data_IF_148081346676
#
_entry.id   IF_148081346676
#
_cell.length_a   1.000
_cell.length_b   1.000
_cell.length_c   1.000
_cell.angle_alpha   90.00
_cell.angle_beta   90.00
_cell.angle_gamma   90.00
#
_symmetry.space_group_name_H-M   'P 1'
#
loop_
_entity.id
_entity.type
_entity.pdbx_description
1 polymer ?
#
# COMPACT_ATOMS: atom_id res chain seq x y z
N UNK A 1 6.82 -7.42 5.13
CA UNK A 1 5.32 -8.13 4.99
C UNK A 1 6.02 -9.68 4.06
N UNK A 2 4.95 -10.35 4.54
CA UNK A 2 5.31 -12.07 4.28
C UNK A 2 3.94 -12.25 3.38
N UNK A 3 4.16 -13.52 3.04
CA UNK A 3 2.94 -13.66 1.82
C UNK A 3 4.06 -13.25 0.23
N UNK A 4 2.91 -13.70 -1.03
CA UNK A 4 3.71 -13.49 -2.11
C UNK A 4 2.41 -12.75 -2.95
N UNK A 5 2.41 -12.96 -4.64
CA UNK A 5 1.54 -13.13 -5.51
C UNK A 5 0.33 -13.75 -5.32
N UNK A 6 0.80 -15.37 -5.04
CA UNK A 6 0.08 -16.37 -5.13
C UNK A 6 -0.35 -16.64 -3.79
N UNK A 7 -1.65 -17.23 -3.48
CA UNK A 7 -2.03 -18.06 -1.83
C UNK A 7 -2.15 -19.44 -2.31
N UNK A 8 -1.52 -20.44 -1.65
CA UNK A 8 -0.82 -20.20 -0.31
C UNK A 8 0.25 -19.79 -1.00
N UNK A 9 1.10 -19.15 0.26
CA UNK A 9 2.57 -19.28 -0.40
C UNK A 9 3.50 -19.77 0.72
N UNK A 10 4.80 -19.76 0.58
CA UNK A 10 5.86 -19.85 1.05
C UNK A 10 5.80 -19.07 2.33
N UNK A 11 6.31 -19.55 3.77
CA UNK A 11 6.60 -18.50 4.82
C UNK A 11 7.56 -18.38 5.64
N UNK A 12 7.79 -17.58 6.53
CA UNK A 12 9.47 -17.73 7.30
C UNK A 12 10.07 -18.39 7.82
N UNK A 13 8.63 -18.94 8.58
CA UNK A 13 7.99 -19.97 9.63
C UNK A 13 7.08 -20.74 9.18
N UNK A 14 6.51 -21.19 9.93
CA UNK A 14 5.74 -22.26 9.23
C UNK A 14 4.16 -21.67 9.14
N UNK A 15 3.78 -20.53 9.32
CA UNK A 15 2.63 -20.39 8.86
C UNK A 15 2.79 -18.64 8.71
N UNK A 16 2.15 -17.67 8.12
CA UNK A 16 2.05 -16.53 8.02
C UNK A 16 1.16 -15.78 9.10
N UNK A 17 0.73 -16.57 10.11
CA UNK A 17 0.73 -16.20 11.48
C UNK A 17 1.39 -16.13 12.47
N UNK A 18 2.64 -17.17 12.50
CA UNK A 18 3.70 -16.91 13.22
C UNK A 18 4.57 -16.10 12.31
N UNK A 19 4.70 -15.86 11.46
CA UNK A 19 5.52 -14.96 10.53
C UNK A 19 5.32 -13.42 11.24
N UNK A 20 3.75 -13.35 11.44
CA UNK A 20 3.32 -11.88 12.04
C UNK A 20 3.52 -12.00 13.47
N UNK A 21 3.25 -13.16 14.79
CA UNK A 21 3.70 -13.15 15.59
C UNK A 21 5.24 -12.79 16.33
N UNK A 22 6.07 -13.85 15.39
CA UNK A 22 6.84 -13.97 16.11
C UNK A 22 8.43 -13.32 15.70
N UNK A 23 7.85 -12.60 14.48
CA UNK A 23 8.88 -11.58 13.40
C UNK A 23 8.83 -10.19 14.05
N UNK A 24 9.13 -9.26 14.53
CA UNK A 24 8.69 -8.05 15.07
C UNK A 24 8.40 -6.96 13.59
N UNK A 25 9.34 -6.99 12.65
CA UNK A 25 9.57 -6.64 11.51
C UNK A 25 8.36 -6.92 10.54
N UNK A 26 7.58 -8.04 10.83
CA UNK A 26 6.53 -8.59 9.57
C UNK A 26 4.87 -7.56 10.36
N UNK A 27 4.63 -6.77 9.54
CA UNK A 27 3.42 -5.96 9.80
C UNK A 27 2.27 -6.07 8.50
N UNK A 28 2.66 -7.48 7.80
CA UNK A 28 1.29 -8.12 7.68
C UNK A 28 1.71 -9.12 6.29
N UNK A 29 0.49 -9.27 5.37
CA UNK A 29 0.47 -10.09 4.34
C UNK A 29 0.85 -9.37 2.84
N UNK A 30 1.56 -9.78 1.99
CA UNK A 30 1.60 -9.34 0.59
C UNK A 30 0.14 -10.47 -0.01
N UNK A 31 -0.35 -10.42 -0.94
CA UNK A 31 -1.17 -11.05 -2.06
C UNK A 31 -1.69 -10.24 -3.05
N UNK A 32 -2.00 -10.94 -4.30
CA UNK A 32 -2.18 -10.09 -5.41
C UNK A 32 -4.22 -10.61 -5.75
N UNK A 33 -4.71 -9.84 -6.08
CA UNK A 33 -6.21 -9.92 -6.39
C UNK A 33 -6.61 -9.28 -7.80
N UNK A 34 -7.40 -9.88 -8.79
CA UNK A 34 -7.80 -9.54 -9.95
C UNK A 34 -5.92 -9.02 -10.74
N UNK A 35 -5.12 -9.83 -11.21
CA UNK A 35 -4.06 -10.14 -11.34
C UNK A 35 -3.91 -11.34 -12.21
N UNK A 36 -3.33 -11.65 -13.36
CA UNK A 36 -2.87 -12.45 -14.12
C UNK A 36 -1.77 -13.40 -13.41
N UNK A 37 -1.30 -12.45 -12.62
CA UNK A 37 -0.71 -13.54 -11.83
C UNK A 37 -0.66 -14.36 -10.66
N UNK A 38 -1.85 -13.74 -9.77
CA UNK A 38 -2.58 -14.25 -8.62
C UNK A 38 -3.12 -15.52 -8.64
N UNK A 39 -3.21 -16.08 -7.26
CA UNK A 39 -3.68 -17.42 -7.75
C UNK A 39 -5.18 -17.60 -7.69
N UNK A 40 -6.25 -16.38 -7.89
CA UNK A 40 -7.57 -16.09 -7.83
C UNK A 40 -8.22 -16.61 -6.55
N UNK A 41 -7.91 -16.27 -5.69
CA UNK A 41 -8.24 -16.71 -4.42
C UNK A 41 -9.52 -16.40 -4.56
N UNK A 42 -10.36 -17.52 -3.99
CA UNK A 42 -12.07 -17.31 -3.57
C UNK A 42 -12.46 -16.51 -2.56
N UNK A 43 -13.68 -16.56 -2.16
CA UNK A 43 -13.79 -15.54 -1.29
C UNK A 43 -13.93 -16.01 0.07
N UNK A 44 -14.02 -17.36 0.11
CA UNK A 44 -13.36 -17.97 1.34
C UNK A 44 -12.59 -18.13 2.07
N UNK A 45 -11.14 -18.18 0.92
CA UNK A 45 -9.64 -18.09 0.90
C UNK A 45 -9.36 -16.99 1.53
N UNK A 46 -9.64 -15.58 1.09
CA UNK A 46 -9.50 -14.51 1.01
C UNK A 46 -10.26 -14.02 2.81
N UNK A 47 -11.47 -14.56 3.17
CA UNK A 47 -12.05 -14.37 4.64
C UNK A 47 -11.32 -15.12 5.43
N UNK A 48 -11.04 -16.40 5.19
CA UNK A 48 -9.98 -17.09 6.48
C UNK A 48 -8.77 -16.72 6.51
N UNK A 49 -7.50 -15.99 5.03
CA UNK A 49 -6.60 -15.37 5.81
C UNK A 49 -6.77 -13.85 6.43
N UNK A 50 -7.46 -13.59 5.85
CA UNK A 50 -7.88 -11.66 6.61
C UNK A 50 -8.60 -12.23 8.43
N UNK A 51 -9.17 -13.34 8.31
CA UNK A 51 -9.39 -13.40 9.95
C UNK A 51 -8.14 -14.07 10.53
N UNK A 52 -7.33 -14.53 9.57
CA UNK A 52 -6.12 -15.01 10.45
C UNK A 52 -4.96 -14.45 11.05
N UNK A 53 -5.01 -13.10 9.97
CA UNK A 53 -4.29 -11.79 10.23
C UNK A 53 -4.58 -10.81 11.36
N UNK A 54 -5.78 -10.75 11.32
CA UNK A 54 -6.68 -10.43 11.92
C UNK A 54 -6.20 -11.16 14.19
N UNK A 55 -6.27 -12.04 13.98
CA UNK A 55 -6.04 -13.08 15.09
C UNK A 55 -4.50 -12.80 15.29
N UNK A 56 -3.52 -13.09 14.45
CA UNK A 56 -2.43 -12.95 14.45
C UNK A 56 -1.67 -11.46 15.04
N UNK A 57 -2.14 -10.41 14.62
CA UNK A 57 -2.33 -9.36 14.82
C UNK A 57 -2.63 -8.69 16.24
N UNK A 58 -4.05 -9.41 16.97
CA UNK A 58 -3.74 -9.46 18.75
C UNK A 58 -3.43 -9.78 19.22
N UNK A 59 -2.67 -11.38 18.54
CA UNK A 59 -1.95 -12.31 19.86
C UNK A 59 -0.70 -11.63 19.40
N UNK A 60 -0.17 -10.87 18.56
CA UNK A 60 1.51 -10.06 18.49
C UNK A 60 0.76 -8.65 18.98
N UNK A 61 -0.04 -8.05 19.38
CA UNK A 61 -0.07 -6.22 20.13
C UNK A 61 0.28 -5.85 19.07
N UNK A 62 0.25 -5.46 17.86
CA UNK A 62 0.85 -4.90 16.73
C UNK A 62 -0.34 -4.88 15.96
N UNK A 63 -0.12 -4.02 14.94
CA UNK A 63 -1.06 -3.91 13.63
C UNK A 63 -0.37 -4.27 12.60
N UNK A 64 -1.41 -5.72 12.03
CA UNK A 64 -0.87 -6.29 10.54
C UNK A 64 -2.22 -6.62 9.57
N UNK A 65 -1.45 -5.98 8.48
CA UNK A 65 -2.58 -5.39 7.06
C UNK A 65 -2.65 -6.27 6.37
N UNK A 66 -3.23 -6.74 5.49
CA UNK A 66 -3.78 -6.86 4.05
C UNK A 66 -2.65 -6.70 3.10
N UNK A 67 -1.71 -6.49 2.16
CA UNK A 67 -1.87 -5.24 1.62
C UNK A 67 -1.50 -6.33 -0.02
N UNK A 68 -2.48 -5.64 -0.57
CA UNK A 68 -3.22 -6.28 -2.00
C UNK A 68 -2.58 -5.92 -3.12
N UNK A 69 -1.90 -6.51 -3.86
CA UNK A 69 -1.27 -5.97 -5.47
C UNK A 69 -2.21 -5.89 -6.29
N UNK A 70 -2.96 -5.01 -6.67
CA UNK A 70 -4.39 -4.94 -7.49
C UNK A 70 -3.63 -4.92 -9.01
N UNK A 71 -4.28 -5.82 -10.03
CA UNK A 71 -4.28 -6.25 -11.21
C UNK A 71 -5.21 -5.40 -12.23
N UNK A 72 -5.09 -5.76 -13.05
CA UNK A 72 -5.73 -4.91 -13.94
C UNK A 72 -7.33 -6.11 -14.61
N UNK A 73 -7.80 -6.94 -14.16
CA UNK A 73 -9.47 -8.05 -14.09
C UNK A 73 -10.21 -6.89 -13.41
N UNK A 74 -11.54 -7.27 -13.93
CA UNK A 74 -12.60 -6.79 -14.35
C UNK A 74 -13.21 -6.54 -12.67
N UNK A 75 -13.05 -7.37 -11.97
CA UNK A 75 -13.45 -8.12 -10.65
C UNK A 75 -13.06 -6.76 -9.62
N UNK A 76 -11.75 -6.46 -10.12
CA UNK A 76 -11.02 -4.69 -9.27
C UNK A 76 -11.53 -5.34 -7.36
N UNK A 77 -12.00 -4.65 -6.82
CA UNK A 77 -12.27 -4.73 -4.88
C UNK A 77 -13.53 -6.14 -4.90
N UNK A 78 -14.01 -6.55 -5.64
CA UNK A 78 -15.13 -7.30 -5.34
C UNK A 78 -15.38 -8.07 -4.28
N UNK A 79 -13.95 -8.82 -4.30
CA UNK A 79 -13.99 -9.93 -3.26
C UNK A 79 -14.00 -8.95 -2.42
N UNK A 80 -13.34 -8.23 -1.54
CA UNK A 80 -12.74 -7.36 -0.19
C UNK A 80 -14.05 -7.02 -0.31
N UNK A 81 -14.84 -6.45 -0.59
CA UNK A 81 -16.42 -5.64 -0.71
C UNK A 81 -17.54 -6.56 -0.54
N UNK A 82 -17.21 -7.95 -0.63
CA UNK A 82 -18.15 -8.66 -0.71
C UNK A 82 -17.94 -9.58 0.86
N UNK A 83 -16.57 -9.22 1.49
CA UNK A 83 -16.11 -10.18 2.58
C UNK A 83 -16.50 -8.94 3.74
N UNK A 84 -16.30 -7.17 3.61
CA UNK A 84 -16.76 -6.08 4.49
C UNK A 84 -18.50 -6.01 4.51
N UNK A 85 -18.86 -7.22 3.82
CA UNK A 85 -20.37 -6.88 3.98
C UNK A 85 -21.05 -8.34 4.47
N UNK A 86 -20.16 -9.30 4.40
CA UNK A 86 -20.54 -10.61 5.21
C UNK A 86 -19.58 -11.10 6.38
N UNK A 87 -18.49 -10.56 6.56
CA UNK A 87 -18.09 -10.88 7.54
C UNK A 87 -17.66 -9.12 8.76
N UNK A 88 -17.64 -9.90 10.23
CA UNK A 88 -16.90 -8.84 10.74
C UNK A 88 -15.43 -8.57 10.99
N UNK A 89 -14.74 -7.99 9.23
CA UNK A 89 -13.06 -7.67 9.38
C UNK A 89 -13.77 -6.11 9.08
N UNK A 90 -13.09 -5.73 9.95
CA UNK A 90 -12.21 -4.15 9.79
C UNK A 90 -11.90 -4.00 8.39
N UNK A 91 -12.47 -3.09 7.47
CA UNK A 91 -11.94 -1.92 6.26
C UNK A 91 -10.30 -1.78 6.69
N UNK A 92 -10.21 -1.71 7.65
CA UNK A 92 -8.86 -0.96 8.12
C UNK A 92 -7.37 -2.48 7.85
N UNK A 93 -8.25 -3.42 7.78
CA UNK A 93 -6.92 -4.70 7.65
C UNK A 93 -6.67 -4.97 6.21
N UNK A 94 -7.20 -4.49 4.94
CA UNK A 94 -7.41 -4.21 3.64
C UNK A 94 -6.49 -2.98 3.21
N UNK A 95 -5.37 -3.32 2.69
CA UNK A 95 -4.16 -2.25 1.99
C UNK A 95 -4.38 -2.35 0.46
N UNK A 96 -5.23 -2.08 -0.64
CA UNK A 96 -5.04 -2.54 -1.80
C UNK A 96 -4.21 -1.53 -2.21
N UNK A 97 -2.77 -1.72 -3.23
CA UNK A 97 -1.61 -1.25 -3.87
C UNK A 97 -2.17 -1.06 -5.63
N UNK A 98 -1.63 0.24 -6.38
CA UNK A 98 -1.99 -0.06 -7.46
C UNK A 98 -3.13 0.44 -8.02
N UNK A 99 -3.85 1.39 -7.20
CA UNK A 99 -5.26 1.22 -7.27
C UNK A 99 -5.75 2.43 -8.70
N UNK A 100 -4.81 3.19 -8.95
CA UNK A 100 -4.69 3.90 -10.48
C UNK A 100 -4.98 3.23 -11.79
N UNK A 101 -4.41 1.98 -11.56
CA UNK A 101 -4.18 1.36 -12.64
C UNK A 101 -5.00 0.95 -13.99
N UNK A 102 -6.29 1.19 -13.43
CA UNK A 102 -7.17 1.73 -14.64
C UNK A 102 -8.54 2.44 -13.69
N UNK A 103 -9.35 2.74 -14.90
CA UNK A 103 -10.66 3.95 -14.30
C UNK A 103 -11.52 3.22 -13.42
N UNK A 104 -11.82 1.60 -13.69
CA UNK A 104 -13.29 0.93 -13.35
C UNK A 104 -12.42 0.68 -11.47
N UNK A 105 -11.05 0.41 -11.53
CA UNK A 105 -10.46 0.18 -9.84
C UNK A 105 -10.34 1.18 -9.46
N UNK A 106 -10.06 2.14 -9.86
CA UNK A 106 -10.27 4.01 -8.93
C UNK A 106 -11.57 3.93 -8.87
N UNK A 107 -12.54 4.18 -8.86
CA UNK A 107 -14.04 4.12 -8.89
C UNK A 107 -14.10 3.66 -7.59
N UNK A 108 -13.62 2.14 -7.56
CA UNK A 108 -14.04 1.00 -6.50
C UNK A 108 -12.82 1.43 -5.26
N UNK A 109 -11.78 1.78 -5.75
CA UNK A 109 -10.86 2.96 -4.74
C UNK A 109 -11.22 3.88 -3.91
N UNK A 110 -11.83 5.00 -4.42
CA UNK A 110 -12.82 6.00 -4.08
C UNK A 110 -13.92 5.52 -2.69
N UNK A 111 -14.61 4.62 -3.66
CA UNK A 111 -15.38 3.83 -2.72
C UNK A 111 -15.12 2.90 -1.36
N UNK A 112 -14.03 2.59 -1.46
CA UNK A 112 -13.23 2.06 -0.33
C UNK A 112 -12.85 3.03 0.81
N UNK A 113 -12.00 4.18 0.04
CA UNK A 113 -11.76 5.12 1.04
C UNK A 113 -12.60 6.08 1.54
N UNK A 114 -14.08 5.62 0.98
CA UNK A 114 -15.33 6.24 1.85
C UNK A 114 -15.87 5.45 3.05
N UNK A 115 -15.72 4.26 2.66
CA UNK A 115 -15.89 3.46 3.65
C UNK A 115 -14.64 3.26 5.19
N UNK A 116 -13.43 4.29 4.96
CA UNK A 116 -12.36 4.24 6.02
C UNK A 116 -11.70 3.66 5.46
N UNK A 117 -11.27 3.11 4.70
CA UNK A 117 -10.37 2.15 3.89
C UNK A 117 -8.96 2.76 3.38
N UNK A 118 -7.74 2.42 3.21
CA UNK A 118 -6.66 3.17 3.42
C UNK A 118 -6.43 2.68 1.88
N UNK A 119 -5.86 3.24 0.74
CA UNK A 119 -5.66 2.77 -0.50
C UNK A 119 -4.09 3.31 -0.94
N UNK A 120 -2.84 2.82 -1.50
CA UNK A 120 -2.03 3.04 -2.11
C UNK A 120 -1.90 3.35 -3.30
N UNK A 121 -1.49 4.62 -3.95
CA UNK A 121 -1.44 5.35 -5.15
C UNK A 121 0.42 4.95 -5.46
N UNK A 122 0.60 3.80 -6.39
CA UNK A 122 1.85 3.78 -7.29
C UNK A 122 1.88 5.01 -7.88
N UNK A 123 3.42 5.80 -7.46
CA UNK A 123 3.62 6.85 -8.73
C UNK A 123 5.25 6.44 -9.44
N UNK A 124 5.00 7.27 -10.57
CA UNK A 124 5.99 7.32 -11.19
C UNK A 124 6.65 8.27 -11.77
N UNK A 125 6.30 9.06 -10.67
CA UNK A 125 7.30 10.48 -10.42
C UNK A 125 6.78 11.73 -12.14
N UNK A 126 5.59 11.56 -12.68
CA UNK A 126 5.44 12.16 -13.73
C UNK A 126 4.48 13.24 -12.82
N UNK A 127 3.69 13.13 -11.65
CA UNK A 127 2.93 14.02 -11.57
C UNK A 127 1.51 13.76 -11.20
N UNK A 128 1.04 12.98 -12.06
CA UNK A 128 0.17 12.30 -12.65
C UNK A 128 -0.73 12.31 -10.84
N UNK A 129 -0.65 11.75 -10.35
CA UNK A 129 -0.82 10.90 -8.64
C UNK A 129 -1.84 12.46 -8.38
N UNK A 130 -1.11 13.41 -8.89
CA UNK A 130 -2.60 15.14 -8.06
C UNK A 130 -3.49 14.64 -8.66
N UNK A 131 -4.09 14.38 -9.49
CA UNK A 131 -4.95 14.49 -10.43
C UNK A 131 -6.17 13.12 -9.91
N UNK A 132 -5.51 12.35 -9.14
CA UNK A 132 -5.95 11.56 -8.56
C UNK A 132 -6.79 11.60 -6.59
N UNK A 133 -5.56 12.08 -6.30
CA UNK A 133 -5.92 12.74 -5.32
C UNK A 133 -6.66 13.77 -5.34
N UNK A 134 -7.23 14.75 -5.81
CA UNK A 134 -8.00 16.01 -6.15
C UNK A 134 -9.48 15.14 -6.28
N UNK A 135 -9.50 13.78 -6.57
CA UNK A 135 -11.13 13.55 -6.87
C UNK A 135 -11.36 12.65 -5.39
N UNK A 136 -10.47 12.36 -4.46
CA UNK A 136 -10.46 11.73 -3.60
C UNK A 136 -11.06 12.61 -1.80
N UNK A 137 -12.32 12.10 -1.39
CA UNK A 137 -12.60 12.89 -0.87
C UNK A 137 -11.94 12.96 1.06
N UNK A 138 -11.61 11.73 1.07
CA UNK A 138 -10.85 11.47 2.63
C UNK A 138 -9.43 11.16 2.01
N UNK A 139 -8.86 12.37 1.40
CA UNK A 139 -7.11 12.44 1.71
C UNK A 139 -6.15 11.37 2.71
N UNK A 140 -6.56 11.63 4.02
CA UNK A 140 -5.89 11.07 5.18
C UNK A 140 -5.68 9.26 4.90
N UNK A 141 -6.62 8.93 4.32
CA UNK A 141 -6.55 7.32 3.31
C UNK A 141 -5.88 6.98 2.37
N UNK A 142 -5.11 7.80 1.58
CA UNK A 142 -4.49 7.83 0.51
C UNK A 142 -3.27 7.41 1.25
N UNK A 143 -1.88 6.65 0.58
CA UNK A 143 -0.89 6.47 0.92
C UNK A 143 0.20 6.71 -0.73
N UNK A 144 0.82 6.91 -0.80
CA UNK A 144 1.58 7.37 -1.92
C UNK A 144 3.16 6.30 -1.86
N UNK A 145 3.43 5.20 -2.82
CA UNK A 145 4.39 4.63 -2.73
C UNK A 145 5.25 4.61 -4.54
N UNK A 146 6.39 4.17 -4.20
CA UNK A 146 7.57 4.01 -5.71
C UNK A 146 7.04 2.73 -6.19
N UNK A 147 7.04 1.49 -5.59
CA UNK A 147 7.26 0.39 -6.14
C UNK A 147 8.42 0.17 -6.63
N UNK A 148 9.66 1.14 -6.03
CA UNK A 148 10.81 0.84 -6.06
C UNK A 148 11.19 -0.48 -5.85
N UNK A 149 12.34 -1.23 -7.06
CA UNK A 149 12.76 -2.15 -7.41
C UNK A 149 11.57 -3.20 -7.92
N UNK A 150 10.18 -3.02 -7.88
CA UNK A 150 9.60 -3.65 -8.80
C UNK A 150 9.65 -3.79 -10.34
N UNK A 151 9.44 -5.11 -10.85
CA UNK A 151 9.63 -5.14 -11.84
C UNK A 151 8.59 -4.82 -12.96
N UNK A 152 8.51 -4.13 -13.87
CA UNK A 152 7.50 -3.75 -14.81
C UNK A 152 7.63 -4.05 -16.30
N UNK A 153 6.52 -4.64 -17.28
CA UNK A 153 6.58 -4.93 -18.51
C UNK A 153 5.79 -4.56 -19.59
N UNK A 154 6.18 -3.91 -20.42
CA UNK A 154 4.85 -4.26 -21.47
C UNK A 154 4.91 -4.93 -22.66
N UNK A 155 3.71 -5.50 -23.19
CA UNK A 155 3.46 -6.36 -23.71
C UNK A 155 3.33 -5.51 -25.76
N UNK A 156 3.46 -6.72 -26.47
CA UNK A 156 3.17 -6.28 -27.87
C UNK A 156 1.80 -6.80 -28.42
N UNK A 157 1.17 -6.77 -29.06
CA UNK A 157 -0.23 -7.08 -29.25
C UNK A 157 -0.14 -8.35 -29.62
N UNK A 158 0.81 -9.10 -30.07
CA UNK A 158 0.63 -11.15 -29.78
C UNK A 158 0.66 -11.68 -28.33
N UNK A 159 0.89 -10.78 -27.04
CA UNK A 159 1.07 -11.26 -25.83
C UNK A 159 2.61 -11.49 -25.79
N UNK A 160 3.65 -11.31 -26.66
CA UNK A 160 4.98 -11.12 -26.30
C UNK A 160 5.60 -10.26 -25.31
N UNK A 161 6.34 -10.42 -24.39
CA UNK A 161 7.00 -8.81 -24.03
C UNK A 161 7.87 -7.95 -24.60
N UNK A 162 7.53 -6.97 -24.62
CA UNK A 162 8.17 -6.00 -25.55
C UNK A 162 9.67 -5.13 -24.73
N UNK A 163 8.90 -5.04 -23.30
CA UNK A 163 10.17 -4.02 -22.71
C UNK A 163 9.90 -4.60 -21.34
N UNK A 164 10.95 -4.73 -20.74
CA UNK A 164 10.92 -4.91 -19.22
C UNK A 164 11.78 -4.09 -18.41
N UNK A 165 11.42 -3.42 -17.41
CA UNK A 165 12.28 -2.32 -16.48
C UNK A 165 12.37 -2.88 -14.93
N UNK A 166 12.89 -1.65 -14.22
CA UNK A 166 12.56 -2.04 -12.97
C UNK A 166 12.24 -0.65 -12.12
N UNK A 167 11.73 -0.52 -11.69
CA UNK A 167 10.82 1.29 -10.69
C UNK A 167 12.05 1.72 -10.08
N UNK A 168 12.60 2.51 -10.34
CA UNK A 168 13.70 3.62 -9.90
C UNK A 168 12.93 4.15 -8.64
N UNK A 169 13.77 4.05 -7.40
CA UNK A 169 13.62 4.48 -6.13
C UNK A 169 12.98 6.25 -5.85
N UNK A 170 14.28 6.64 -6.87
CA UNK A 170 13.77 8.14 -6.61
C UNK A 170 12.38 8.82 -7.73
N UNK A 171 11.68 7.48 -8.07
CA UNK A 171 10.23 8.37 -8.44
C UNK A 171 9.34 8.57 -7.17
N UNK A 172 9.63 8.34 -5.91
CA UNK A 172 8.86 8.95 -4.69
C UNK A 172 9.55 10.37 -4.16
N UNK A 173 10.79 10.51 -4.41
CA UNK A 173 11.21 11.56 -4.50
C UNK A 173 10.74 12.88 -5.47
N UNK A 174 10.69 12.32 -6.86
CA UNK A 174 10.10 13.42 -7.70
C UNK A 174 9.09 13.88 -7.27
N UNK A 175 8.04 12.63 -6.70
CA UNK A 175 6.43 12.65 -6.85
C UNK A 175 6.32 13.84 -5.77
N UNK A 176 7.25 13.54 -4.62
CA UNK A 176 6.89 14.40 -3.47
C UNK A 176 6.98 15.75 -3.73
N UNK A 177 8.49 16.13 -4.77
CA UNK A 177 8.74 18.08 -5.08
C UNK A 177 7.18 17.91 -5.98
N UNK A 178 6.77 17.56 -6.73
CA UNK A 178 5.60 17.18 -8.00
C UNK A 178 4.29 17.70 -7.16
N UNK A 179 3.99 17.33 -5.71
CA UNK A 179 2.84 17.28 -5.04
C UNK A 179 3.13 18.48 -3.67
N UNK A 180 4.54 18.79 -3.51
CA UNK A 180 4.85 19.78 -2.51
C UNK A 180 4.80 21.01 -3.37
N UNK A 181 4.80 21.27 -4.97
CA UNK A 181 4.76 22.42 -5.57
C UNK A 181 3.35 22.64 -6.00
N UNK A 182 2.18 21.84 -6.08
CA UNK A 182 1.20 22.60 -6.22
C UNK A 182 0.28 22.33 -5.04
N UNK A 183 0.53 21.34 -4.11
CA UNK A 183 -0.13 21.83 -2.47
C UNK A 183 0.33 22.65 -1.35
N UNK A 184 1.94 22.39 -1.52
CA UNK A 184 2.56 22.96 -0.40
C UNK A 184 2.91 21.80 0.60
N UNK A 185 3.99 21.86 1.37
CA UNK A 185 4.67 21.00 1.90
C UNK A 185 3.55 20.17 3.07
N UNK A 186 2.87 21.00 3.69
CA UNK A 186 1.91 20.82 4.87
C UNK A 186 0.52 19.49 4.14
N UNK A 187 0.46 19.62 3.04
CA UNK A 187 -0.81 19.20 2.09
C UNK A 187 -0.06 18.06 1.40
N UNK A 188 0.98 17.88 0.90
CA UNK A 188 1.33 17.17 -0.01
C UNK A 188 2.49 15.89 1.41
N UNK A 189 3.12 16.52 2.38
CA UNK A 189 3.67 15.19 2.91
C UNK A 189 3.17 14.18 3.87
N UNK A 190 1.65 14.51 4.20
CA UNK A 190 1.00 13.30 4.61
C UNK A 190 0.93 12.14 4.36
N UNK A 191 0.77 11.89 2.83
CA UNK A 191 0.67 10.98 1.57
C UNK A 191 2.07 10.10 1.87
N UNK A 192 3.36 11.11 2.38
CA UNK A 192 4.42 10.06 2.31
C UNK A 192 5.04 9.67 3.91
N UNK A 193 4.34 9.95 4.64
CA UNK A 193 4.42 10.09 6.31
C UNK A 193 3.51 10.04 7.06
N UNK A 194 3.00 11.00 7.42
CA UNK A 194 1.61 10.24 8.33
C UNK A 194 0.86 9.49 8.60
N UNK A 195 0.16 9.16 6.78
CA UNK A 195 -1.00 8.25 6.25
C UNK A 195 0.21 6.80 6.80
N UNK A 196 1.10 7.18 6.15
CA UNK A 196 2.26 5.53 6.17
C UNK A 196 2.12 4.89 7.62
N UNK A 197 2.73 5.89 8.18
CA UNK A 197 2.52 5.62 9.87
C UNK A 197 1.58 5.19 10.50
N UNK A 198 -0.09 5.99 9.78
CA UNK A 198 -1.17 5.88 10.74
C UNK A 198 -1.71 3.76 9.79
N UNK A 199 -1.56 3.87 8.74
CA UNK A 199 -1.47 2.48 8.19
C UNK A 199 -1.15 1.46 9.07
N UNK A 200 0.52 1.78 9.00
CA UNK A 200 1.10 1.01 9.13
C UNK A 200 1.44 0.39 11.09
N UNK A 201 0.68 1.45 11.73
CA UNK A 201 0.06 1.19 13.24
C UNK A 201 1.41 2.02 14.02
N UNK A 202 2.22 3.02 13.37
CA UNK A 202 3.47 3.50 13.84
C UNK A 202 2.98 4.29 14.78
N UNK A 203 3.17 4.61 15.99
CA UNK A 203 2.74 5.65 17.23
C UNK A 203 3.58 7.15 17.14
N UNK A 204 4.80 6.41 17.16
CA UNK A 204 5.85 7.45 17.25
C UNK A 204 6.42 8.30 16.28
N UNK A 205 6.41 7.62 14.73
CA UNK A 205 6.83 8.36 13.64
C UNK A 205 5.72 8.57 12.69
N UNK A 206 6.13 9.53 11.57
CA UNK A 206 5.64 9.94 10.65
C UNK A 206 5.21 11.81 10.46
N UNK A 207 5.75 12.46 11.82
CA UNK A 207 5.75 13.16 12.13
C UNK A 207 6.68 14.35 13.06
N UNK A 208 6.63 15.28 13.26
CA UNK A 208 7.89 16.10 14.09
C UNK A 208 6.98 16.70 15.03
N UNK A 209 7.36 16.11 16.38
CA UNK A 209 5.92 16.16 17.08
C UNK A 209 6.97 15.93 18.62
N UNK A 210 6.87 16.22 19.57
CA UNK A 210 7.31 15.83 20.68
C UNK A 210 7.28 14.54 21.43
N UNK A 211 8.21 13.62 21.65
CA UNK A 211 8.27 12.45 22.37
C UNK A 211 7.69 11.66 21.28
N UNK A 212 7.92 11.80 19.44
CA UNK A 212 8.32 11.47 18.28
C UNK A 212 9.89 10.58 17.82
N UNK A 213 9.68 9.97 17.40
CA UNK A 213 11.24 9.88 16.90
C UNK A 213 11.96 10.54 16.34
N UNK A 214 13.12 10.69 16.03
CA UNK A 214 14.13 12.23 15.49
C UNK A 214 14.22 11.00 13.97
N UNK A 215 13.37 10.54 13.49
CA UNK A 215 13.67 10.27 12.00
C UNK A 215 13.11 11.46 11.39
N UNK A 216 14.06 12.17 10.41
CA UNK A 216 14.24 13.44 10.30
C UNK A 216 14.63 13.79 8.93
N UNK A 217 14.53 14.48 7.55
CA UNK A 217 14.95 14.58 5.99
C UNK A 217 15.16 16.15 6.22
N UNK A 218 16.42 16.85 6.21
CA UNK A 218 16.28 17.79 5.95
C UNK A 218 16.96 18.42 4.48
N UNK A 219 15.99 19.19 4.32
CA UNK A 219 15.79 19.84 2.61
C UNK A 219 16.80 21.39 2.44
N UNK A 220 16.62 21.45 1.31
CA UNK A 220 17.35 22.55 0.65
C UNK A 220 17.04 23.07 -0.78
N UNK A 221 16.21 23.66 -1.62
CA UNK A 221 16.12 23.63 -2.36
C UNK A 221 15.85 22.47 -3.39
N UNK A 222 14.55 21.63 -2.60
CA UNK A 222 14.36 20.20 -3.27
C UNK A 222 15.71 19.19 -3.55
N UNK A 223 16.77 19.31 -2.45
CA UNK A 223 17.58 18.75 -2.10
C UNK A 223 17.62 18.07 -0.66
N UNK A 224 17.82 16.63 -0.83
CA UNK A 224 18.07 16.29 0.40
C UNK A 224 19.32 16.42 1.00
N UNK A 225 19.58 17.27 2.12
CA UNK A 225 21.30 17.80 2.77
C UNK A 225 21.45 16.91 3.67
N UNK A 226 20.33 16.45 4.37
CA UNK A 226 20.95 15.49 5.89
C UNK A 226 19.68 14.48 6.31
N UNK A 227 19.71 13.27 6.64
CA UNK A 227 19.10 12.06 7.24
C UNK A 227 19.55 11.98 8.39
N UNK A 228 18.44 12.05 9.31
CA UNK A 228 18.57 11.96 10.45
C UNK A 228 17.95 10.76 11.22
N UNK A 229 18.13 9.33 11.41
CA UNK A 229 17.57 8.42 12.26
C UNK A 229 18.06 7.76 13.11
N UNK A 230 16.72 7.57 14.36
CA UNK A 230 17.19 6.37 15.47
C UNK A 230 18.15 5.48 15.26
N UNK A 231 19.25 5.53 15.89
CA UNK A 231 20.26 4.43 16.04
C UNK A 231 19.27 3.21 16.77
#
# INVERSE_FOLDING_TARGET
>A
LTGSYAYPSNTLTSSMEDDIVFIDSILGVKLALSDHRSSHVTEEELTRLASKIRAASLIAGKQANLTIHMGDEKQALDLVFNILEKADIPVSLFQPTHCTRNPHLFEEAKRFTDMGGTIDITCDGNGKTLSYIQQIKNTEKVTISSDAQGSWSTYNEDGSVKEIGITPISNLKKEFINLKNELGYENALPFFTKNVANVLGFKHIGQVKEGFDCDLVIWKEDQIQKVITKK
#
